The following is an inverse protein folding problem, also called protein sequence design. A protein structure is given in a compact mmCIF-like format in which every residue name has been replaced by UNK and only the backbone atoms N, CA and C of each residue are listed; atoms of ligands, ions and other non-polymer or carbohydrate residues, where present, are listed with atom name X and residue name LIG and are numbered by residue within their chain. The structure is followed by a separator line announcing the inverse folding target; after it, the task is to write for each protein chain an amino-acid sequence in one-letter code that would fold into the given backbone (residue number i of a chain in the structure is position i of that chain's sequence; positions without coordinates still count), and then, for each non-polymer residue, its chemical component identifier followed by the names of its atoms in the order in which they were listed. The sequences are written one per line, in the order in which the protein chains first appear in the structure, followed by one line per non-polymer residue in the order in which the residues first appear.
data_IF_673615380541
#
_entry.id   IF_673615380541
#
_cell.length_a   1.000
_cell.length_b   1.000
_cell.length_c   1.000
_cell.angle_alpha   90.00
_cell.angle_beta   90.00
_cell.angle_gamma   90.00
#
_symmetry.space_group_name_H-M   'P 1'
#
loop_
_entity.id
_entity.type
_entity.pdbx_description
1 polymer ?
#
# COMPACT_ATOMS: atom_id res chain seq x y z
N UNK A 1 65.32 -19.87 24.08
CA UNK A 1 64.56 -19.03 24.00
C UNK A 1 63.39 -19.02 22.94
N UNK A 2 61.96 -19.46 23.21
CA UNK A 2 61.14 -19.10 21.65
C UNK A 2 60.70 -17.68 21.53
N UNK A 3 60.65 -16.90 20.15
CA UNK A 3 59.90 -15.41 20.13
C UNK A 3 58.64 -15.93 19.27
N UNK A 4 57.64 -15.93 19.62
CA UNK A 4 56.59 -16.18 18.99
C UNK A 4 56.20 -14.76 18.38
N UNK A 5 55.64 -14.19 17.29
CA UNK A 5 55.01 -12.96 17.08
C UNK A 5 53.88 -13.23 17.05
N UNK A 6 53.00 -12.05 17.79
CA UNK A 6 51.39 -12.19 17.95
C UNK A 6 51.39 -11.33 16.55
N UNK A 7 50.87 -12.02 15.49
CA UNK A 7 49.89 -11.03 14.60
C UNK A 7 48.07 -10.97 14.77
N UNK A 8 48.23 -9.87 15.46
CA UNK A 8 47.15 -9.52 15.59
C UNK A 8 45.13 -9.90 14.74
N UNK A 9 44.82 -10.45 14.97
CA UNK A 9 43.04 -10.89 14.57
C UNK A 9 42.84 -9.75 13.52
N UNK A 10 42.49 -10.44 12.12
CA UNK A 10 41.27 -9.75 11.31
C UNK A 10 40.22 -10.51 10.85
N UNK A 11 39.10 -10.61 11.58
CA UNK A 11 38.15 -11.26 11.70
C UNK A 11 36.41 -10.69 12.23
N UNK A 12 36.51 -9.59 11.71
CA UNK A 12 34.83 -9.28 11.86
C UNK A 12 34.03 -8.85 11.19
N UNK A 13 34.17 -8.80 9.95
CA UNK A 13 33.67 -8.22 9.03
C UNK A 13 32.76 -9.53 8.04
N UNK A 14 32.80 -10.76 7.75
CA UNK A 14 32.36 -11.72 7.04
C UNK A 14 30.74 -12.17 7.55
N UNK A 15 30.08 -12.10 8.96
CA UNK A 15 29.17 -12.37 9.28
C UNK A 15 28.00 -10.84 9.11
N UNK A 16 28.14 -9.85 8.89
CA UNK A 16 27.31 -8.98 9.00
C UNK A 16 26.73 -9.01 7.55
N UNK A 17 27.66 -9.12 6.38
CA UNK A 17 26.91 -8.84 5.08
C UNK A 17 26.13 -10.23 4.58
N UNK A 18 26.48 -11.38 5.14
CA UNK A 18 25.14 -12.54 5.10
C UNK A 18 24.00 -12.16 5.50
N UNK A 19 23.83 -11.53 6.84
CA UNK A 19 22.37 -11.66 7.45
C UNK A 19 21.84 -10.12 6.63
N UNK A 20 22.58 -9.38 5.97
CA UNK A 20 21.91 -8.13 5.52
C UNK A 20 21.47 -8.59 4.41
N UNK A 21 22.33 -9.53 3.28
CA UNK A 21 21.71 -10.06 2.22
C UNK A 21 20.58 -10.90 2.05
N UNK A 22 20.47 -11.73 3.06
CA UNK A 22 19.29 -12.05 3.27
C UNK A 22 18.05 -11.45 3.79
N UNK A 23 18.08 -10.13 4.52
CA UNK A 23 17.06 -9.31 4.85
C UNK A 23 16.33 -8.09 3.65
N UNK A 24 17.87 -8.10 2.41
CA UNK A 24 17.22 -7.71 1.60
C UNK A 24 16.35 -8.66 0.33
N UNK A 25 17.15 -9.79 0.46
CA UNK A 25 16.05 -10.77 -0.07
C UNK A 25 14.75 -11.49 0.12
N UNK A 26 14.80 -10.86 1.50
CA UNK A 26 13.08 -11.05 2.07
C UNK A 26 12.05 -9.76 1.53
N UNK A 27 12.76 -8.86 1.72
CA UNK A 27 11.89 -7.21 1.25
C UNK A 27 11.52 -7.10 -0.14
N UNK A 28 12.65 -8.01 -1.23
CA UNK A 28 12.28 -7.97 -2.62
C UNK A 28 10.88 -9.00 -2.76
N UNK A 29 11.00 -10.41 -1.91
CA UNK A 29 10.07 -10.81 -2.20
C UNK A 29 8.94 -10.50 -1.10
N UNK A 30 8.61 -10.05 -0.26
CA UNK A 30 7.18 -8.72 0.48
C UNK A 30 6.63 -7.78 -0.59
N UNK A 31 8.02 -7.03 -1.50
CA UNK A 31 7.27 -6.19 -2.11
C UNK A 31 6.69 -6.88 -3.28
N UNK A 32 7.15 -8.01 -4.28
CA UNK A 32 6.50 -8.54 -5.50
C UNK A 32 5.11 -9.15 -4.73
N UNK A 33 5.24 -9.91 -3.46
CA UNK A 33 3.76 -10.49 -3.20
C UNK A 33 3.14 -9.19 -2.96
N UNK A 34 3.13 -8.28 -2.00
CA UNK A 34 2.04 -6.78 -2.05
C UNK A 34 1.44 -6.55 -3.41
N UNK A 35 2.46 -6.35 -4.93
CA UNK A 35 2.49 -5.98 -5.35
C UNK A 35 1.02 -7.19 -6.28
N UNK A 36 1.64 -8.26 -6.31
CA UNK A 36 0.54 -9.31 -6.91
C UNK A 36 -0.67 -9.73 -5.97
N UNK A 37 -0.59 -9.25 -4.75
CA UNK A 37 -2.16 -9.26 -3.86
C UNK A 37 -3.36 -7.66 -4.31
N UNK A 38 -2.37 -6.67 -4.64
CA UNK A 38 -3.02 -5.56 -5.14
C UNK A 38 -3.58 -5.85 -6.62
N UNK A 39 -2.67 -6.45 -7.39
CA UNK A 39 -3.11 -7.14 -8.65
C UNK A 39 -4.23 -7.58 -8.88
N UNK A 40 -4.17 -8.81 -8.07
CA UNK A 40 -5.59 -9.70 -7.71
C UNK A 40 -6.46 -9.19 -7.13
N UNK A 41 -6.38 -8.37 -6.25
CA UNK A 41 -7.51 -7.10 -5.89
C UNK A 41 -8.32 -6.89 -6.88
N UNK A 42 -7.75 -5.97 -7.73
CA UNK A 42 -8.10 -4.92 -9.16
C UNK A 42 -8.56 -5.91 -9.40
N UNK A 43 -8.38 -7.36 -10.26
CA UNK A 43 -8.57 -8.34 -11.01
C UNK A 43 -10.35 -8.70 -10.31
N UNK A 44 -10.42 -9.12 -9.30
CA UNK A 44 -11.54 -9.32 -8.42
C UNK A 44 -12.58 -8.57 -8.55
N UNK A 45 -12.61 -7.26 -7.96
CA UNK A 45 -13.30 -6.12 -8.01
C UNK A 45 -13.87 -6.40 -9.71
N UNK A 46 -13.24 -6.21 -10.62
CA UNK A 46 -14.09 -6.46 -12.27
C UNK A 46 -15.29 -7.05 -12.01
N UNK A 47 -15.27 -7.93 -11.38
CA UNK A 47 -16.63 -9.20 -11.39
C UNK A 47 -17.37 -8.42 -10.27
N UNK A 48 -17.46 -7.53 -9.61
CA UNK A 48 -18.56 -7.65 -8.74
C UNK A 48 -19.65 -6.51 -9.85
N UNK A 49 -20.90 -7.28 -9.54
CA UNK A 49 -22.01 -6.31 -10.25
C UNK A 49 -22.37 -7.11 -11.77
N UNK A 50 -20.77 -8.27 -11.83
CA UNK A 50 -21.04 -9.02 -13.05
C UNK A 50 -21.78 -10.63 -12.66
N UNK A 51 -22.30 -11.57 -13.41
CA UNK A 51 -22.80 -12.92 -13.20
C UNK A 51 -21.80 -13.06 -12.70
N UNK A 52 -20.71 -13.76 -12.38
CA UNK A 52 -20.00 -13.97 -11.34
C UNK A 52 -19.83 -13.56 -9.94
N UNK A 53 -20.75 -12.51 -9.68
CA UNK A 53 -20.49 -11.80 -8.67
C UNK A 53 -21.43 -12.59 -7.62
N UNK A 54 -21.12 -13.31 -6.19
CA UNK A 54 -21.73 -13.80 -5.14
C UNK A 54 -21.18 -13.97 -3.78
N UNK A 55 -21.50 -14.04 -2.81
CA UNK A 55 -21.30 -13.85 -1.32
C UNK A 55 -19.89 -14.52 -1.03
N UNK A 56 -19.76 -15.87 -1.95
CA UNK A 56 -18.50 -16.47 -2.01
C UNK A 56 -16.69 -15.57 -2.54
N UNK A 57 -17.32 -14.80 -3.11
CA UNK A 57 -16.61 -13.89 -4.18
C UNK A 57 -16.21 -12.46 -3.36
N UNK A 58 -17.46 -11.43 -2.72
CA UNK A 58 -17.38 -10.52 -2.17
C UNK A 58 -16.56 -11.04 -0.88
N UNK A 59 -16.87 -12.38 -0.13
CA UNK A 59 -16.12 -12.36 1.10
C UNK A 59 -14.58 -12.71 0.85
N UNK A 60 -14.42 -13.53 -0.40
CA UNK A 60 -12.49 -13.57 -0.96
C UNK A 60 -12.05 -12.17 -1.21
N UNK A 61 -13.03 -11.44 -1.46
CA UNK A 61 -11.99 -9.50 -2.22
C UNK A 61 -11.99 -8.69 -0.66
N UNK A 62 -13.31 -9.41 0.33
CA UNK A 62 -12.70 -8.85 2.02
C UNK A 62 -11.62 -9.25 2.32
N UNK A 63 -11.36 -10.86 2.42
CA UNK A 63 -10.13 -11.30 2.89
C UNK A 63 -8.60 -10.42 1.78
N UNK A 64 -9.26 -10.85 0.80
CA UNK A 64 -7.50 -10.23 0.48
C UNK A 64 -7.26 -8.92 0.71
N UNK A 65 -8.10 -7.66 0.56
CA UNK A 65 -8.02 -6.58 1.35
C UNK A 65 -7.11 -6.80 2.26
N UNK A 66 -7.69 -7.26 3.25
CA UNK A 66 -7.22 -7.09 4.70
C UNK A 66 -5.45 -7.93 4.86
N UNK A 67 -5.29 -8.66 3.84
CA UNK A 67 -4.70 -9.53 3.66
C UNK A 67 -3.19 -8.30 2.70
N UNK A 68 -3.40 -7.37 2.38
CA UNK A 68 -3.06 -6.18 1.16
C UNK A 68 -3.54 -5.05 2.31
N UNK A 69 -3.65 -5.10 3.24
CA UNK A 69 -3.63 -3.67 4.76
C UNK A 69 -2.60 -4.59 5.31
N UNK A 70 -2.87 -5.84 5.94
CA UNK A 70 -1.68 -6.02 6.77
C UNK A 70 -0.11 -6.54 6.29
N UNK A 71 -0.26 -6.99 5.17
CA UNK A 71 1.29 -6.91 4.04
C UNK A 71 1.86 -5.37 4.07
N UNK A 72 1.22 -4.70 3.56
CA UNK A 72 1.32 -3.27 3.48
C UNK A 72 2.39 -2.49 4.52
N UNK A 73 1.28 -2.90 5.96
CA UNK A 73 1.90 -2.05 7.58
C UNK A 73 2.68 -3.41 7.90
N UNK A 74 3.08 -4.42 7.33
CA UNK A 74 4.17 -5.41 8.08
C UNK A 74 5.58 -5.37 7.68
N UNK A 75 5.40 -4.84 6.06
CA UNK A 75 6.40 -4.48 5.54
C UNK A 75 7.21 -2.60 5.50
N UNK A 76 6.49 -2.17 5.80
CA UNK A 76 6.97 -0.71 6.41
C UNK A 76 7.13 -0.96 7.60
N UNK A 77 7.10 -1.47 9.11
CA UNK A 77 7.19 -2.07 10.20
C UNK A 77 8.97 -2.83 9.90
N UNK A 78 9.15 -3.04 9.19
CA UNK A 78 10.41 -3.28 9.04
C UNK A 78 11.53 -2.63 7.97
N UNK A 79 10.62 -1.81 7.10
CA UNK A 79 11.47 -1.07 6.56
C UNK A 79 12.05 0.46 7.24
N UNK A 80 11.03 1.21 7.74
CA UNK A 80 10.93 2.38 8.08
C UNK A 80 11.63 2.54 9.06
N UNK A 81 11.91 1.51 10.25
CA UNK A 81 13.09 1.24 11.00
C UNK A 81 14.79 1.96 10.49
N UNK A 82 14.91 1.09 9.06
CA UNK A 82 16.15 1.41 8.40
C UNK A 82 15.99 2.39 7.98
N UNK A 83 15.03 2.85 7.31
CA UNK A 83 14.69 4.52 6.91
C UNK A 83 15.20 5.65 7.79
N UNK A 84 14.74 5.58 8.93
CA UNK A 84 14.75 6.18 9.95
C UNK A 84 16.32 6.37 10.43
N UNK A 85 17.07 5.27 10.63
CA UNK A 85 18.51 5.05 11.07
C UNK A 85 19.34 5.37 10.36
N UNK A 86 19.49 5.58 9.31
CA UNK A 86 20.04 5.45 7.54
C UNK A 86 19.74 7.50 7.68
N UNK A 87 18.65 7.94 7.66
CA UNK A 87 18.81 9.45 7.90
C UNK A 87 18.87 10.10 9.22
N UNK A 88 18.99 9.18 9.97
CA UNK A 88 19.99 10.11 11.53
C UNK A 88 21.01 9.87 11.01
N UNK A 89 21.39 9.30 10.62
CA UNK A 89 23.47 9.04 10.58
C UNK A 89 23.67 10.09 9.55
N UNK A 90 23.15 10.63 8.73
CA UNK A 90 22.83 11.48 7.95
C UNK A 90 23.46 11.26 6.35
N UNK A 91 22.79 10.00 6.34
CA UNK A 91 22.94 9.27 4.54
C UNK A 91 21.65 9.61 3.95
N UNK A 92 21.92 10.48 2.74
CA UNK A 92 20.59 10.64 2.20
C UNK A 92 20.73 9.01 0.95
N UNK A 93 19.55 8.48 1.65
CA UNK A 93 19.50 7.69 1.32
C UNK A 93 17.99 7.04 0.18
N UNK A 94 18.38 7.37 -0.93
CA UNK A 94 17.11 6.46 -2.24
C UNK A 94 17.45 5.07 -2.25
N UNK A 95 15.76 4.99 -1.08
CA UNK A 95 15.89 3.34 -0.42
C UNK A 95 14.68 3.49 -2.05
N UNK A 96 14.86 2.14 -2.89
CA UNK A 96 13.84 1.93 -4.02
C UNK A 96 12.92 1.13 -3.08
N UNK A 97 13.35 0.01 -2.21
CA UNK A 97 11.55 -0.23 -1.77
C UNK A 97 10.80 0.58 -0.92
N UNK A 98 11.49 1.75 -0.07
CA UNK A 98 10.34 2.75 0.23
C UNK A 98 9.86 3.14 -0.50
N UNK A 99 10.49 3.61 -2.10
CA UNK A 99 9.86 4.18 -2.98
C UNK A 99 8.71 3.34 -3.74
N UNK A 100 8.95 2.30 -4.12
CA UNK A 100 8.09 1.22 -3.91
C UNK A 100 6.72 0.63 -3.27
N UNK A 101 7.13 0.74 -2.26
CA UNK A 101 6.16 0.83 -1.28
C UNK A 101 5.21 1.55 -0.94
N UNK A 102 5.44 2.62 -1.09
CA UNK A 102 4.84 3.71 -1.55
C UNK A 102 3.56 4.23 -2.48
N UNK A 103 4.24 4.02 -3.29
CA UNK A 103 3.73 3.77 -5.00
C UNK A 103 2.53 2.32 -5.05
N UNK A 104 2.37 1.28 -4.14
CA UNK A 104 1.88 0.17 -3.77
C UNK A 104 1.24 0.77 -3.02
N UNK A 105 1.08 1.19 -1.64
CA UNK A 105 0.31 1.53 -0.92
C UNK A 105 -0.44 3.10 -1.21
N UNK A 106 0.18 3.69 -2.38
CA UNK A 106 -0.96 4.70 -3.24
C UNK A 106 -2.07 4.08 -4.10
N UNK A 107 -1.39 3.13 -4.60
CA UNK A 107 -2.20 2.25 -6.07
C UNK A 107 -3.42 1.82 -4.68
N UNK A 108 -2.95 1.03 -3.84
CA UNK A 108 -4.25 0.27 -3.36
C UNK A 108 -4.75 1.00 -2.99
N UNK A 109 -4.82 1.97 -2.18
CA UNK A 109 -5.86 3.13 -1.58
C UNK A 109 -6.79 3.60 -2.73
N UNK A 110 -6.27 3.99 -3.72
CA UNK A 110 -7.02 4.11 -5.03
C UNK A 110 -8.08 3.24 -4.99
N UNK A 111 -7.70 1.68 -5.30
CA UNK A 111 -8.48 0.48 -5.14
C UNK A 111 -9.53 0.47 -3.77
N UNK A 112 -9.38 0.82 -2.59
CA UNK A 112 -9.89 0.59 -2.10
C UNK A 112 -11.16 2.01 -1.81
N UNK A 113 -10.95 2.90 -2.03
CA UNK A 113 -11.77 3.79 -2.81
C UNK A 113 -13.27 3.24 -3.83
N UNK A 114 -12.72 2.92 -5.06
CA UNK A 114 -13.30 1.78 -6.08
C UNK A 114 -13.83 1.37 -5.21
N UNK A 115 -13.61 0.19 -4.39
CA UNK A 115 -13.85 -1.12 -3.68
C UNK A 115 -15.35 -1.04 -3.17
N UNK A 116 -15.12 0.26 -2.12
CA UNK A 116 -16.33 1.49 -1.24
C UNK A 116 -17.13 1.65 -2.47
N UNK A 117 -17.18 2.57 -3.00
CA UNK A 117 -17.94 2.96 -4.46
C UNK A 117 -18.98 1.82 -5.12
N UNK A 118 -17.92 0.80 -5.07
CA UNK A 118 -18.80 -0.95 -6.18
C UNK A 118 -19.48 -1.17 -5.10
N UNK A 119 -19.18 -1.39 -3.63
CA UNK A 119 -19.78 -2.15 -2.91
C UNK A 119 -21.41 -1.62 -2.36
N UNK A 120 -21.20 0.27 -2.37
CA UNK A 120 -22.21 0.95 -1.52
C UNK A 120 -23.29 0.70 -3.12
N UNK A 121 -22.93 1.11 -4.16
CA UNK A 121 -23.37 0.77 -4.97
C UNK A 121 -24.28 -0.20 -5.94
N UNK A 122 -23.58 -1.73 -5.36
CA UNK A 122 -24.05 -3.05 -5.91
C UNK A 122 -24.30 -3.74 -4.41
N UNK A 123 -25.07 -3.75 -3.39
CA UNK A 123 -24.84 -4.33 -2.64
C UNK A 123 -25.14 -5.64 -2.29
N UNK A 124 -24.75 -6.93 -1.43
CA UNK A 124 -25.09 -8.04 -1.57
C UNK A 124 -25.55 -8.18 -0.38
N UNK A 125 -26.05 -8.74 -0.57
CA UNK A 125 -27.15 -10.07 0.44
C UNK A 125 -25.94 -10.96 1.21
N UNK A 126 -26.20 -11.23 2.16
CA UNK A 126 -24.44 -12.23 2.79
C UNK A 126 -25.37 -12.70 3.89
N UNK A 127 -26.74 -12.77 4.28
CA UNK A 127 -26.86 -12.82 5.60
C UNK A 127 -26.74 -14.56 5.53
N UNK A 128 -27.10 -15.13 4.28
CA UNK A 128 -27.38 -16.93 4.09
C UNK A 128 -26.07 -17.27 3.73
N UNK A 129 -24.89 -16.34 3.53
CA UNK A 129 -23.41 -16.90 3.44
C UNK A 129 -22.58 -17.39 4.99
N UNK A 130 -23.22 -16.21 6.05
CA UNK A 130 -22.82 -16.34 7.25
C UNK A 130 -23.85 -17.03 8.26
N UNK A 131 -24.79 -16.96 7.68
CA UNK A 131 -25.48 -17.86 8.97
C UNK A 131 -25.10 -19.47 8.23
N UNK A 132 -24.97 -20.18 7.30
CA UNK A 132 -24.13 -21.10 7.09
C UNK A 132 -22.88 -21.41 7.72
N UNK A 133 -21.92 -20.65 8.02
CA UNK A 133 -20.95 -20.71 8.29
C UNK A 133 -20.75 -20.16 9.75
N UNK A 134 -21.60 -19.84 10.94
CA UNK A 134 -21.12 -19.96 12.18
C UNK A 134 -19.81 -20.09 12.73
N UNK A 135 -19.05 -19.00 12.74
CA UNK A 135 -17.92 -18.90 13.28
C UNK A 135 -18.34 -18.32 14.76
N UNK A 136 -17.18 -17.70 15.34
CA UNK A 136 -18.08 -17.08 16.71
C UNK A 136 -18.20 -15.81 17.12
N UNK A 137 -18.41 -15.15 16.00
CA UNK A 137 -18.86 -13.90 15.84
C UNK A 137 -21.01 -13.66 16.59
N UNK A 138 -21.47 -14.83 16.65
CA UNK A 138 -22.48 -14.82 17.19
C UNK A 138 -22.65 -14.27 19.07
N UNK A 139 -21.87 -14.62 19.46
CA UNK A 139 -21.45 -14.75 20.91
C UNK A 139 -21.81 -13.22 21.31
N UNK A 140 -21.53 -12.34 20.26
CA UNK A 140 -21.78 -10.83 21.23
C UNK A 140 -23.13 -10.34 20.06
N UNK A 141 -23.61 -10.86 19.49
CA UNK A 141 -25.03 -10.63 19.10
C UNK A 141 -25.80 -11.33 19.89
N UNK A 142 -25.88 -12.30 20.32
CA UNK A 142 -26.47 -13.22 21.21
C UNK A 142 -26.30 -12.26 22.36
N UNK A 143 -25.83 -12.17 22.68
CA UNK A 143 -25.89 -11.14 24.37
C UNK A 143 -26.31 -9.74 24.40
N UNK A 144 -26.24 -8.93 23.24
CA UNK A 144 -27.10 -7.94 23.01
C UNK A 144 -28.34 -8.31 22.72
N UNK A 145 -29.08 -9.26 21.98
CA UNK A 145 -30.12 -9.41 21.91
C UNK A 145 -30.97 -9.85 23.16
N UNK A 146 -30.34 -10.73 23.89
CA UNK A 146 -30.44 -10.82 25.27
C UNK A 146 -30.76 -9.68 26.28
N UNK A 147 -30.10 -8.62 25.85
CA UNK A 147 -30.41 -7.53 26.47
C UNK A 147 -31.00 -6.61 26.34
N UNK A 148 -30.71 -6.29 24.99
CA UNK A 148 -31.58 -5.10 24.38
C UNK A 148 -33.37 -5.33 23.61
N UNK A 149 -33.85 -7.06 23.54
CA UNK A 149 -35.30 -7.32 23.19
C UNK A 149 -34.88 -6.96 21.58
N UNK A 150 -34.18 -6.40 21.38
CA UNK A 150 -34.02 -6.21 19.78
C UNK A 150 -33.43 -7.52 19.10
N UNK A 151 -34.04 -7.88 18.15
CA UNK A 151 -33.42 -8.80 17.41
C UNK A 151 -32.36 -8.07 15.80
N UNK A 152 -31.58 -7.94 16.95
CA UNK A 152 -30.04 -7.20 15.63
C UNK A 152 -29.58 -8.13 14.31
N UNK A 153 -30.58 -7.52 13.24
CA UNK A 153 -30.07 -8.27 11.58
C UNK A 153 -28.61 -7.13 11.50
N UNK A 154 -27.79 -7.91 11.96
CA UNK A 154 -26.41 -7.04 11.36
C UNK A 154 -26.72 -6.72 10.10
N UNK A 155 -26.26 -5.69 9.80
CA UNK A 155 -26.14 -4.72 7.98
C UNK A 155 -24.58 -5.36 8.24
N UNK A 156 -24.59 -6.17 7.40
CA UNK A 156 -22.79 -6.65 6.80
C UNK A 156 -22.76 -5.88 5.48
N UNK A 157 -23.52 -5.26 4.74
CA UNK A 157 -23.17 -4.37 3.79
C UNK A 157 -22.62 -3.11 4.60
N UNK A 158 -23.11 -2.34 5.25
CA UNK A 158 -22.55 -1.06 6.18
C UNK A 158 -21.46 -1.63 7.16
N UNK A 159 -21.63 -2.70 7.71
CA UNK A 159 -19.82 -3.27 8.43
C UNK A 159 -19.22 -3.22 7.24
N UNK A 160 -19.10 -4.26 5.48
CA UNK A 160 -18.09 -4.03 5.14
C UNK A 160 -17.61 -2.14 4.55
N UNK A 161 -18.59 -1.67 4.39
CA UNK A 161 -18.60 -0.51 4.26
C UNK A 161 -17.47 0.29 5.24
N UNK A 162 -17.77 0.16 6.50
CA UNK A 162 -17.42 0.73 7.65
C UNK A 162 -15.90 0.55 7.40
N UNK A 163 -15.76 -0.86 7.29
CA UNK A 163 -14.41 -2.09 7.51
C UNK A 163 -13.33 -1.16 6.35
N UNK A 164 -13.64 -0.75 5.08
CA UNK A 164 -13.05 0.05 4.02
C UNK A 164 -12.49 1.40 4.47
N UNK A 165 -13.37 1.94 4.88
CA UNK A 165 -12.93 3.49 4.72
C UNK A 165 -11.85 3.11 6.56
N UNK A 166 -12.10 2.40 7.71
CA UNK A 166 -11.00 2.14 8.62
C UNK A 166 -9.72 1.54 7.97
N UNK A 167 -9.66 0.61 6.97
CA UNK A 167 -8.64 0.53 6.21
C UNK A 167 -7.87 1.75 5.23
N UNK A 168 -8.89 2.40 4.55
CA UNK A 168 -8.43 3.41 4.07
C UNK A 168 -7.74 4.04 4.50
N UNK A 169 -8.08 4.81 5.98
CA UNK A 169 -7.42 5.73 6.81
C UNK A 169 -6.34 5.04 7.21
N UNK A 170 -5.73 3.54 7.60
CA UNK A 170 -4.84 3.26 8.07
C UNK A 170 -3.65 3.23 7.04
N UNK A 171 -4.66 3.16 5.84
CA UNK A 171 -3.49 3.10 4.48
C UNK A 171 -2.90 4.90 4.73
N UNK A 172 -3.86 5.52 4.60
CA UNK A 172 -3.38 6.60 4.45
C UNK A 172 -2.80 7.70 5.76
N UNK A 173 -2.76 7.17 7.27
CA UNK A 173 -1.54 7.42 7.43
C UNK A 173 -0.56 6.57 7.76
N UNK A 174 -0.13 5.44 7.05
CA UNK A 174 1.10 5.04 6.54
C UNK A 174 1.39 5.66 5.26
N UNK A 175 1.07 6.04 4.58
CA UNK A 175 1.18 6.90 3.36
C UNK A 175 1.93 8.45 3.93
N UNK A 176 1.04 9.14 4.83
CA UNK A 176 2.28 10.44 5.61
C UNK A 176 3.08 10.35 5.87
N UNK A 177 3.73 8.88 6.80
CA UNK A 177 4.69 8.33 7.86
C UNK A 177 5.97 8.53 6.73
N UNK A 178 5.72 7.66 5.31
CA UNK A 178 6.34 7.35 4.39
C UNK A 178 6.92 8.36 3.73
N UNK A 179 5.88 9.35 3.53
CA UNK A 179 6.24 10.44 1.98
C UNK A 179 7.07 11.52 3.45
N UNK A 180 7.28 11.89 4.19
CA UNK A 180 8.31 12.26 5.66
C UNK A 180 9.60 12.29 5.08
N UNK A 181 10.22 10.59 4.44
CA UNK A 181 11.30 9.87 4.03
C UNK A 181 11.21 9.66 2.50
N UNK A 182 10.62 10.03 1.76
CA UNK A 182 10.62 10.29 0.03
C UNK A 182 11.62 11.52 -0.58
N UNK A 183 12.27 10.30 -1.19
CA UNK A 183 13.16 11.73 -1.83
C UNK A 183 12.38 12.58 -2.84
N UNK A 184 13.03 13.88 -1.84
CA UNK A 184 12.63 15.32 -2.77
C UNK A 184 13.15 14.88 -4.02
N UNK A 185 12.55 15.26 -5.03
CA UNK A 185 13.03 15.54 -6.75
C UNK A 185 13.66 16.37 -6.61
N UNK A 186 14.79 17.37 -6.26
CA UNK A 186 15.55 18.62 -6.57
C UNK A 186 15.19 18.73 -8.14
N UNK A 187 14.23 19.10 -8.82
CA UNK A 187 13.96 19.99 -9.89
C UNK A 187 15.76 20.28 -10.73
N UNK A 188 16.57 20.31 -9.86
CA UNK A 188 17.70 20.43 -10.84
C UNK A 188 18.88 19.55 -11.47
N UNK A 189 18.07 18.23 -11.19
CA UNK A 189 18.70 17.47 -12.65
C UNK A 189 18.57 17.24 -13.82
N UNK A 190 17.30 17.54 -14.00
CA UNK A 190 16.76 17.99 -15.86
C UNK A 190 16.66 19.31 -16.56
N UNK A 191 17.85 20.41 -16.08
CA UNK A 191 18.51 21.13 -17.09
C UNK A 191 19.57 19.92 -17.92
N UNK A 192 18.44 19.53 -19.01
CA UNK A 192 19.03 18.99 -20.24
C UNK A 192 19.74 20.16 -20.77
N UNK A 193 20.75 20.22 -20.84
CA UNK A 193 21.72 20.88 -21.11
C UNK A 193 21.64 20.60 -23.31
N UNK A 194 21.07 19.49 -23.73
CA UNK A 194 20.64 19.60 -25.14
C UNK A 194 19.48 20.34 -25.28
N UNK A 195 19.13 20.79 -24.46
CA UNK A 195 17.66 22.36 -24.88
C UNK A 195 17.90 23.54 -24.73
N UNK A 196 19.26 24.22 -24.45
CA UNK A 196 19.99 24.81 -24.50
C UNK A 196 20.57 25.44 -25.93
N UNK A 197 19.75 25.67 -26.84
CA UNK A 197 19.71 25.85 -28.23
C UNK A 197 19.02 27.41 -28.44
N UNK A 198 19.85 28.00 -28.70
CA UNK A 198 19.90 29.18 -28.60
C UNK A 198 19.00 29.54 -30.09
N UNK A 199 17.30 29.65 -30.00
CA UNK A 199 16.23 29.95 -31.00
C UNK A 199 15.46 30.87 -30.38
N UNK A 200 15.06 31.84 -31.46
CA UNK A 200 14.65 33.34 -31.13
C UNK A 200 13.30 33.44 -30.69
N UNK A 201 12.97 32.49 -30.01
CA UNK A 201 11.32 32.67 -29.30
C UNK A 201 11.38 33.10 -27.47
N UNK A 202 12.37 33.92 -27.19
CA UNK A 202 11.79 34.45 -25.65
C UNK A 202 10.34 35.02 -25.66
N UNK A 203 10.12 34.60 -24.28
CA UNK A 203 9.22 35.42 -23.70
C UNK A 203 7.52 34.96 -23.81
N UNK A 204 6.87 33.71 -23.26
CA UNK A 204 5.91 34.29 -21.92
C UNK A 204 6.08 33.64 -20.92
N UNK A 205 6.59 34.73 -19.91
CA UNK A 205 6.69 34.71 -18.50
C UNK A 205 5.76 33.74 -18.12
N UNK A 206 6.29 32.73 -17.52
CA UNK A 206 6.04 31.61 -16.00
C UNK A 206 6.05 32.06 -14.53
N UNK A 207 4.32 32.13 -14.33
CA UNK A 207 4.05 32.71 -13.23
C UNK A 207 4.04 31.51 -12.35
N UNK A 208 4.91 31.50 -11.64
CA UNK A 208 4.69 30.66 -10.28
C UNK A 208 3.38 30.82 -9.27
N UNK A 209 2.66 30.03 -9.57
CA UNK A 209 1.52 30.23 -8.25
C UNK A 209 1.24 28.23 -8.27
N UNK A 210 1.96 27.74 -6.98
CA UNK A 210 0.67 27.40 -5.79
C UNK A 210 0.94 25.71 -6.36
N UNK A 211 1.49 24.95 -5.52
CA UNK A 211 1.51 23.51 -5.28
C UNK A 211 0.23 23.25 -4.39
N UNK A 212 -0.90 23.61 -4.90
CA UNK A 212 -1.90 23.04 -4.30
C UNK A 212 -3.39 22.86 -5.30
N UNK A 213 -3.75 21.29 -4.60
CA UNK A 213 -4.41 20.50 -5.36
C UNK A 213 -3.98 20.09 -6.84
N UNK A 214 -3.40 18.83 -6.84
CA UNK A 214 -3.66 17.69 -8.07
C UNK A 214 -4.79 16.97 -7.85
N UNK A 215 -5.49 17.10 -7.51
CA UNK A 215 -6.98 16.04 -7.30
C UNK A 215 -7.79 15.69 -9.05
N UNK A 216 -7.67 14.58 -9.60
CA UNK A 216 -7.92 14.41 -11.28
C UNK A 216 -7.04 14.15 -11.98
N UNK A 217 -7.07 12.25 -12.24
CA UNK A 217 -7.01 11.77 -13.90
C UNK A 217 -5.95 12.10 -14.59
N UNK A 218 -5.09 11.52 -14.22
CA UNK A 218 -4.36 10.25 -15.69
C UNK A 218 -4.40 8.92 -15.26
N UNK A 219 -5.16 8.31 -16.32
CA UNK A 219 -5.30 7.22 -16.98
C UNK A 219 -6.56 7.29 -17.63
N UNK A 220 -7.03 7.74 -18.26
CA UNK A 220 -7.92 7.66 -19.67
C UNK A 220 -7.11 7.24 -20.88
N UNK A 221 -6.93 5.89 -20.96
CA UNK A 221 -6.19 4.96 -22.08
C UNK A 221 -7.62 5.14 -22.78
N UNK A 222 -7.42 6.09 -23.95
CA UNK A 222 -8.34 6.81 -25.02
C UNK A 222 -8.58 5.34 -25.78
N UNK A 223 -9.37 4.84 -26.51
CA UNK A 223 -9.66 3.61 -26.97
C UNK A 223 -9.49 4.32 -28.99
N UNK A 224 -8.91 4.05 -29.75
CA UNK A 224 -8.72 3.65 -30.89
C UNK A 224 -9.54 3.10 -31.59
N UNK A 225 -10.66 3.95 -32.07
CA UNK A 225 -11.37 3.51 -33.29
C UNK A 225 -10.69 3.62 -34.50
N UNK A 226 -10.04 2.62 -35.60
CA UNK A 226 -10.12 2.75 -36.55
C UNK A 226 -11.26 1.37 -37.62
#
# INVERSE_FOLDING_TARGET
MLTTHHLHHLHHHRGSTAVELDKITNLNTLIVEINSHVALFRDMLIHVGQAKDCPELREKIRKLRRTCVEALKHTAQILMPQVKSAMADGILTDNPHLVLLFYMAQLFLRELVKSYRLIQVVPMDMSGYYENRAGPSNLGNVISQILLCKQFTPDFNEEELCSITKDSQDIAVLLAEMQEYMPQHEAYLERNAALDTTGPWQAKRRQNYICKNMSLLCCVSRPNYL
#
